data_IF_092877637249
#
_entry.id   IF_092877637249
#
_cell.length_a   1.000
_cell.length_b   1.000
_cell.length_c   1.000
_cell.angle_alpha   90.00
_cell.angle_beta   90.00
_cell.angle_gamma   90.00
#
_symmetry.space_group_name_H-M   'P 1'
#
loop_
_entity.id
_entity.type
_entity.pdbx_description
1 polymer ?
#
# COMPACT_ATOMS: atom_id res chain seq x y z
N UNK A 1 7.18 2.38 -18.02
CA UNK A 1 8.88 2.99 -18.22
C UNK A 1 10.15 2.20 -19.05
N UNK A 2 10.80 2.77 -20.12
CA UNK A 2 11.23 2.16 -20.86
C UNK A 2 12.30 1.80 -20.50
N UNK A 3 13.02 0.38 -21.12
CA UNK A 3 14.22 -0.18 -20.83
C UNK A 3 15.52 1.03 -20.32
N UNK A 4 16.06 0.72 -18.61
CA UNK A 4 17.06 2.07 -18.16
C UNK A 4 18.65 1.64 -19.01
N UNK A 5 19.12 2.65 -19.19
CA UNK A 5 20.29 1.82 -19.77
C UNK A 5 21.14 1.83 -18.08
N UNK A 6 22.61 1.04 -18.61
CA UNK A 6 23.12 0.46 -17.52
C UNK A 6 24.49 1.78 -16.86
N UNK A 7 24.19 2.96 -18.30
CA UNK A 7 25.14 3.96 -17.72
C UNK A 7 24.37 5.29 -16.97
N UNK A 8 22.90 5.62 -17.43
CA UNK A 8 22.16 5.76 -16.50
C UNK A 8 21.66 5.39 -14.82
N UNK A 9 22.15 3.90 -14.71
CA UNK A 9 21.61 3.62 -13.33
C UNK A 9 23.54 3.52 -12.74
N UNK A 10 24.36 3.71 -13.31
CA UNK A 10 25.58 4.43 -12.66
C UNK A 10 25.68 5.66 -12.70
N UNK A 11 25.43 6.55 -13.18
CA UNK A 11 24.94 7.92 -13.02
C UNK A 11 24.09 8.41 -11.76
N UNK A 12 22.98 8.15 -11.63
CA UNK A 12 22.04 7.90 -10.48
C UNK A 12 22.43 7.40 -9.35
N UNK A 13 23.70 6.61 -9.22
CA UNK A 13 24.31 5.66 -8.17
C UNK A 13 25.28 6.34 -7.31
N UNK A 14 25.91 7.58 -7.96
CA UNK A 14 27.24 7.95 -7.79
C UNK A 14 26.54 9.55 -7.25
N UNK A 15 24.80 9.74 -7.20
CA UNK A 15 24.25 10.65 -5.94
C UNK A 15 23.59 9.73 -5.22
N UNK A 16 24.10 9.76 -3.59
CA UNK A 16 23.52 8.63 -2.84
C UNK A 16 21.73 9.61 -2.34
N UNK A 17 21.73 11.15 -2.25
CA UNK A 17 20.06 11.66 -2.42
C UNK A 17 19.12 10.73 -2.96
N UNK A 18 19.37 9.96 -4.00
CA UNK A 18 18.46 9.71 -5.38
C UNK A 18 18.21 8.03 -5.15
N UNK A 19 19.19 7.76 -4.29
CA UNK A 19 19.20 5.59 -3.70
C UNK A 19 18.06 6.15 -2.86
N UNK A 20 17.13 5.26 -2.63
CA UNK A 20 16.47 4.76 -1.05
C UNK A 20 16.38 3.13 -1.44
N UNK A 21 16.39 2.01 -0.59
CA UNK A 21 16.27 0.57 -0.40
C UNK A 21 15.11 0.68 0.38
N UNK A 22 14.23 -0.22 -0.01
CA UNK A 22 13.04 -0.56 0.31
C UNK A 22 13.33 -1.95 0.52
N UNK A 23 12.52 -2.37 1.48
CA UNK A 23 12.32 -3.66 1.67
C UNK A 23 10.63 -4.04 1.82
N UNK A 24 10.33 -5.99 1.19
CA UNK A 24 8.84 -5.60 1.15
C UNK A 24 8.81 -6.81 2.26
N UNK A 25 7.81 -6.53 3.50
CA UNK A 25 7.42 -7.17 4.19
C UNK A 25 5.98 -7.94 4.83
N UNK A 26 6.16 -9.22 4.54
CA UNK A 26 4.71 -9.79 4.51
C UNK A 26 4.44 -11.21 5.41
N UNK A 27 3.09 -11.51 5.69
CA UNK A 27 3.53 -12.50 6.03
C UNK A 27 3.33 -13.74 4.90
N UNK A 28 3.28 -15.12 4.81
CA UNK A 28 3.16 -16.18 3.76
C UNK A 28 1.79 -15.96 3.16
N UNK A 29 2.15 -16.36 1.34
CA UNK A 29 0.68 -15.68 0.53
C UNK A 29 0.05 -14.52 0.24
N UNK A 30 0.56 -13.66 1.37
CA UNK A 30 0.24 -12.09 0.91
C UNK A 30 0.46 -11.29 -0.01
N UNK A 31 0.96 -12.52 -1.16
CA UNK A 31 1.04 -11.62 -2.29
C UNK A 31 2.35 -10.79 -2.77
N UNK A 32 3.65 -11.31 -1.97
CA UNK A 32 5.05 -10.47 -1.57
C UNK A 32 5.03 -10.47 -3.00
N UNK A 33 5.62 -11.69 -3.26
CA UNK A 33 6.18 -12.08 -4.78
C UNK A 33 5.78 -11.74 -6.00
N UNK A 34 4.35 -11.72 -5.95
CA UNK A 34 3.62 -10.79 -6.79
C UNK A 34 4.00 -9.61 -7.28
N UNK A 35 3.85 -8.78 -6.28
CA UNK A 35 3.65 -7.65 -5.58
C UNK A 35 5.40 -6.69 -6.46
N UNK A 36 5.85 -7.93 -6.08
CA UNK A 36 7.77 -7.57 -5.90
C UNK A 36 7.95 -7.85 -7.47
N UNK A 37 7.90 -8.75 -8.43
CA UNK A 37 6.95 -9.14 -9.82
C UNK A 37 6.08 -7.60 -10.57
N UNK A 38 5.33 -7.52 -10.26
CA UNK A 38 4.53 -6.29 -10.64
C UNK A 38 5.89 -4.99 -10.66
N UNK A 39 6.46 -4.82 -9.79
CA UNK A 39 7.27 -3.62 -9.98
C UNK A 39 8.23 -3.47 -10.72
N UNK A 40 8.64 -5.12 -10.80
CA UNK A 40 10.19 -5.47 -11.85
C UNK A 40 9.62 -5.21 -13.47
N UNK A 41 8.59 -5.65 -13.62
CA UNK A 41 7.51 -5.33 -14.71
C UNK A 41 7.34 -3.71 -15.43
N UNK A 42 6.77 -3.17 -14.04
CA UNK A 42 7.04 -1.94 -14.53
C UNK A 42 7.96 -0.81 -15.29
N UNK A 43 9.10 -1.77 -14.40
CA UNK A 43 10.73 -1.14 -15.24
C UNK A 43 11.30 -1.36 -16.02
N UNK A 44 10.54 -2.63 -17.13
CA UNK A 44 10.49 -3.26 -18.11
C UNK A 44 11.71 -4.32 -18.30
N UNK A 45 12.48 -4.82 -16.77
CA UNK A 45 13.04 -5.57 -17.00
C UNK A 45 12.19 -7.12 -17.18
N UNK A 46 10.83 -7.71 -16.94
CA UNK A 46 10.53 -8.53 -17.23
C UNK A 46 9.22 -8.24 -18.15
N UNK A 47 8.69 -9.06 -19.15
CA UNK A 47 7.17 -8.83 -19.28
C UNK A 47 5.90 -8.79 -18.28
N UNK A 48 5.05 -7.90 -18.72
CA UNK A 48 3.74 -7.34 -17.93
C UNK A 48 2.98 -9.16 -18.02
N UNK A 49 3.11 -9.74 -18.77
CA UNK A 49 2.78 -11.01 -18.87
C UNK A 49 3.32 -12.08 -17.95
N UNK A 50 4.59 -11.77 -17.55
CA UNK A 50 5.43 -13.01 -17.20
C UNK A 50 5.37 -12.38 -15.16
N UNK A 51 4.96 -11.00 -15.10
CA UNK A 51 4.47 -10.76 -13.95
C UNK A 51 3.51 -12.12 -12.81
N UNK A 52 4.01 -11.60 -11.56
CA UNK A 52 3.46 -12.71 -11.20
C UNK A 52 3.36 -14.30 -11.10
N UNK A 53 3.68 -15.09 -12.00
CA UNK A 53 3.97 -16.06 -12.39
C UNK A 53 5.41 -16.42 -12.54
N UNK A 54 6.24 -16.00 -12.57
CA UNK A 54 7.66 -16.56 -12.79
C UNK A 54 8.11 -16.41 -11.16
N UNK A 55 7.75 -15.36 -10.71
CA UNK A 55 8.69 -14.94 -9.12
C UNK A 55 10.30 -14.46 -9.24
N UNK A 56 10.41 -13.73 -10.17
CA UNK A 56 11.73 -13.46 -10.46
C UNK A 56 12.61 -13.25 -9.89
N UNK A 57 12.80 -12.78 -8.05
CA UNK A 57 13.23 -12.55 -7.22
C UNK A 57 13.74 -14.07 -6.66
N UNK A 58 12.53 -15.02 -6.70
CA UNK A 58 12.71 -16.48 -6.37
C UNK A 58 13.86 -17.40 -7.19
N UNK A 59 14.82 -16.85 -7.51
CA UNK A 59 16.05 -17.62 -8.52
C UNK A 59 16.44 -18.84 -7.95
N UNK A 60 16.01 -19.55 -6.66
CA UNK A 60 16.70 -20.90 -6.23
C UNK A 60 15.50 -21.88 -6.93
N UNK A 61 15.87 -23.19 -6.74
CA UNK A 61 14.89 -24.26 -7.56
C UNK A 61 14.20 -24.35 -6.51
N UNK A 62 14.78 -24.79 -5.34
CA UNK A 62 13.82 -25.21 -4.06
C UNK A 62 12.88 -23.81 -3.43
N UNK A 63 13.28 -22.64 -3.91
CA UNK A 63 11.69 -21.73 -3.64
C UNK A 63 10.89 -21.56 -4.49
N UNK A 64 11.22 -21.92 -5.99
CA UNK A 64 10.33 -22.74 -7.02
C UNK A 64 9.42 -23.58 -6.85
N UNK A 65 10.00 -24.76 -6.36
CA UNK A 65 9.64 -26.13 -6.07
C UNK A 65 8.50 -25.48 -4.60
N UNK A 66 9.15 -24.82 -3.35
CA UNK A 66 8.02 -24.51 -2.02
C UNK A 66 7.11 -23.86 -2.62
N UNK A 67 7.08 -22.75 -3.13
CA UNK A 67 6.70 -21.93 -3.63
C UNK A 67 6.92 -20.95 -2.57
N UNK A 68 7.70 -20.51 -2.16
CA UNK A 68 7.92 -19.50 -0.91
C UNK A 68 9.30 -18.83 -1.00
N UNK A 69 9.47 -17.63 -0.72
CA UNK A 69 10.87 -17.05 -0.32
C UNK A 69 11.39 -17.51 0.58
N UNK A 70 12.62 -18.00 0.32
CA UNK A 70 13.80 -18.25 1.95
C UNK A 70 15.02 -17.49 1.83
N UNK A 71 15.12 -16.91 0.67
CA UNK A 71 16.51 -15.92 0.80
C UNK A 71 16.44 -14.56 0.46
N UNK A 72 16.91 -13.45 0.82
CA UNK A 72 16.74 -12.21 0.54
C UNK A 72 17.19 -12.02 -0.97
N UNK A 73 16.56 -11.52 -1.42
CA UNK A 73 17.16 -10.80 -3.08
C UNK A 73 16.88 -9.80 -3.31
N UNK A 74 17.85 -9.17 -3.69
CA UNK A 74 17.94 -8.19 -3.97
C UNK A 74 17.77 -7.01 -5.85
N UNK A 75 17.05 -6.40 -6.11
CA UNK A 75 16.93 -5.72 -7.85
C UNK A 75 16.70 -4.06 -7.63
N UNK A 76 17.49 -3.52 -8.27
CA UNK A 76 17.27 -2.12 -8.95
C UNK A 76 16.62 -1.53 -9.65
N UNK A 77 15.62 -0.90 -9.05
CA UNK A 77 14.63 -0.27 -10.26
C UNK A 77 14.45 1.17 -10.27
N UNK A 78 14.02 1.71 -11.48
CA UNK A 78 14.62 3.47 -12.23
C UNK A 78 13.42 3.70 -11.71
N UNK A 79 13.17 4.72 -10.88
CA UNK A 79 11.48 5.64 -11.00
C UNK A 79 12.02 6.98 -11.26
N UNK A 80 11.09 7.54 -12.37
CA UNK A 80 11.17 8.78 -12.50
C UNK A 80 9.69 9.21 -12.20
N UNK A 81 10.29 11.09 -10.99
CA UNK A 81 8.62 11.29 -10.67
C UNK A 81 8.98 12.84 -10.85
N UNK A 82 8.52 13.46 -12.33
CA UNK A 82 8.29 14.48 -12.69
C UNK A 82 9.57 14.43 -13.26
N UNK A 83 10.41 15.61 -12.97
CA UNK A 83 11.83 15.82 -13.28
C UNK A 83 12.98 14.81 -12.20
N UNK A 84 12.72 14.46 -10.95
CA UNK A 84 13.61 13.70 -10.61
C UNK A 84 13.59 12.37 -10.79
N UNK A 85 14.67 11.68 -10.95
CA UNK A 85 14.86 10.36 -11.12
C UNK A 85 15.83 9.77 -9.79
N UNK A 86 15.09 8.48 -9.55
CA UNK A 86 15.50 7.85 -8.60
C UNK A 86 15.89 6.34 -8.30
N UNK A 87 16.80 6.05 -8.02
CA UNK A 87 17.15 4.64 -8.01
C UNK A 87 17.11 3.79 -6.33
N UNK A 88 15.91 3.24 -7.00
CA UNK A 88 15.09 2.36 -5.98
C UNK A 88 16.16 0.81 -5.90
N UNK A 89 16.49 0.64 -4.83
CA UNK A 89 16.78 -0.85 -4.27
C UNK A 89 15.67 -2.10 -3.83
N UNK A 90 15.05 -2.09 -4.45
CA UNK A 90 13.88 -3.22 -3.55
C UNK A 90 14.94 -5.04 -3.13
N UNK A 91 14.45 -4.67 -2.20
CA UNK A 91 14.91 -6.25 -1.09
C UNK A 91 13.61 -7.19 -0.73
N UNK A 92 13.48 -8.02 -1.38
CA UNK A 92 12.45 -8.89 -0.99
C UNK A 92 12.93 -9.74 -0.01
N UNK A 93 12.28 -9.65 1.30
CA UNK A 93 12.45 -10.44 2.49
C UNK A 93 11.67 -11.86 2.73
N UNK A 94 12.13 -13.05 3.04
CA UNK A 94 11.19 -14.09 3.30
C UNK A 94 9.94 -13.85 4.45
N UNK A 95 9.30 -14.48 3.88
CA UNK A 95 7.80 -13.77 4.28
C UNK A 95 7.27 -14.97 5.67
N UNK A 96 8.42 -16.05 5.80
CA UNK A 96 8.03 -17.25 6.65
C UNK A 96 8.64 -17.06 7.95
N UNK A 97 7.93 -17.02 9.18
CA UNK A 97 8.63 -17.07 10.53
C UNK A 97 10.05 -17.68 11.03
N UNK A 98 10.57 -19.15 10.21
CA UNK A 98 11.33 -19.79 10.25
C UNK A 98 12.88 -18.97 10.08
N UNK A 99 12.95 -17.95 9.07
CA UNK A 99 13.64 -16.98 8.31
C UNK A 99 13.51 -15.45 8.73
N UNK A 100 12.99 -15.70 10.85
CA UNK A 100 13.34 -14.19 10.71
C UNK A 100 14.37 -13.40 11.16
N UNK A 101 15.29 -13.94 11.75
CA UNK A 101 17.14 -13.32 11.28
C UNK A 101 16.93 -13.19 9.86
N UNK A 102 16.86 -13.32 8.61
CA UNK A 102 16.96 -13.06 7.75
C UNK A 102 16.12 -11.55 7.24
N UNK A 103 14.99 -11.91 7.65
CA UNK A 103 13.72 -10.68 7.91
C UNK A 103 14.16 -9.55 8.69
N UNK A 104 14.81 -9.60 9.58
CA UNK A 104 15.28 -8.26 10.58
C UNK A 104 16.41 -8.01 9.72
N UNK A 105 17.59 -8.76 8.94
CA UNK A 105 19.36 -8.72 8.25
C UNK A 105 18.75 -7.67 7.59
N UNK A 106 17.45 -7.97 6.57
CA UNK A 106 16.96 -7.23 4.90
C UNK A 106 16.31 -5.74 5.68
N UNK A 107 15.42 -5.96 7.13
CA UNK A 107 15.18 -4.79 7.14
C UNK A 107 16.22 -3.81 7.61
N UNK A 108 17.12 -3.89 9.03
CA UNK A 108 18.51 -2.84 9.02
C UNK A 108 18.78 -2.63 7.64
N UNK A 109 18.95 -3.32 6.56
CA UNK A 109 19.85 -2.35 5.58
C UNK A 109 18.91 -1.66 4.58
N UNK A 110 17.85 -0.97 4.77
CA UNK A 110 16.62 -0.28 4.36
C UNK A 110 16.30 0.59 4.95
N UNK A 111 16.06 1.85 4.44
CA UNK A 111 15.18 2.98 4.62
C UNK A 111 14.07 3.06 4.68
N UNK A 112 13.31 2.07 4.30
CA UNK A 112 11.79 1.94 4.07
C UNK A 112 11.49 1.06 3.95
N UNK A 113 9.81 0.06 4.46
CA UNK A 113 9.62 -1.28 4.56
C UNK A 113 7.86 -1.03 3.49
N UNK A 114 7.50 -2.05 2.85
CA UNK A 114 6.58 -1.92 2.57
C UNK A 114 5.60 -3.03 2.54
N UNK A 115 4.77 -2.92 3.50
CA UNK A 115 4.10 -3.85 4.66
C UNK A 115 2.90 -4.29 3.88
N UNK A 116 3.01 -5.33 3.73
CA UNK A 116 1.40 -6.14 2.68
C UNK A 116 0.69 -7.40 3.71
N UNK A 117 -0.60 -6.50 3.59
CA UNK A 117 -1.87 -7.36 3.98
C UNK A 117 -3.10 -6.94 3.07
N UNK A 118 -3.08 -8.92 3.45
CA UNK A 118 -4.13 -9.43 2.37
C UNK A 118 -5.67 -8.62 3.05
N UNK A 119 -6.29 -8.30 1.91
CA UNK A 119 -7.82 -7.47 2.38
C UNK A 119 -8.84 -8.33 2.58
N UNK A 120 -8.60 -9.85 2.62
CA UNK A 120 -9.49 -10.75 2.54
C UNK A 120 -9.31 -11.52 4.10
N UNK A 121 -7.81 -11.77 4.79
CA UNK A 121 -7.43 -12.54 5.68
C UNK A 121 -7.48 -11.07 7.15
N UNK A 122 -6.81 -10.29 6.64
CA UNK A 122 -6.55 -8.82 7.37
C UNK A 122 -5.59 -8.85 8.22
N UNK A 123 -5.55 -8.52 9.71
CA UNK A 123 -3.90 -8.77 10.25
C UNK A 123 -3.78 -9.95 10.90
N UNK A 124 -3.16 -10.58 10.53
CA UNK A 124 -2.37 -11.96 11.07
C UNK A 124 -1.68 -11.87 12.56
N UNK A 125 -0.92 -12.03 13.28
CA UNK A 125 -0.40 -12.10 13.85
C UNK A 125 1.63 -12.41 13.91
N UNK A 126 1.77 -13.14 12.21
CA UNK A 126 2.79 -12.60 11.88
C UNK A 126 2.68 -11.05 11.05
N UNK A 127 1.84 -10.63 10.47
CA UNK A 127 2.28 -9.59 10.42
C UNK A 127 2.24 -8.48 11.12
N UNK A 128 2.22 -8.57 12.72
CA UNK A 128 2.19 -8.17 14.04
C UNK A 128 3.60 -8.10 14.35
N UNK A 129 4.28 -9.23 14.14
CA UNK A 129 5.90 -9.49 14.45
C UNK A 129 6.32 -9.06 13.18
N UNK A 130 6.19 -8.89 11.88
CA UNK A 130 6.85 -8.21 10.92
C UNK A 130 6.74 -6.59 11.26
N UNK A 131 5.12 -5.76 11.67
CA UNK A 131 5.54 -4.73 11.76
C UNK A 131 6.45 -4.30 13.21
N UNK A 132 6.20 -5.12 13.93
CA UNK A 132 7.24 -5.12 15.74
C UNK A 132 8.34 -4.60 15.25
N UNK A 133 9.34 -5.64 14.25
CA UNK A 133 10.32 -5.50 13.72
C UNK A 133 10.88 -3.90 12.91
N UNK A 134 10.25 -3.56 12.03
CA UNK A 134 9.84 -2.76 11.24
C UNK A 134 10.00 -1.55 12.12
N UNK A 135 9.14 -1.33 13.59
CA UNK A 135 9.28 -0.32 14.76
C UNK A 135 10.57 -0.44 15.58
N UNK A 136 10.80 -1.11 15.53
CA UNK A 136 12.05 -1.79 16.45
C UNK A 136 13.52 -1.09 16.18
N UNK A 137 13.53 -1.36 14.09
CA UNK A 137 14.31 -0.86 13.33
C UNK A 137 14.14 0.84 13.50
N UNK A 138 13.65 1.34 13.60
CA UNK A 138 12.84 2.66 13.08
C UNK A 138 12.78 3.17 11.78
N UNK A 139 12.20 2.02 10.74
CA UNK A 139 12.52 2.33 9.54
C UNK A 139 10.51 2.82 9.62
N UNK A 140 10.50 3.33 8.60
CA UNK A 140 9.39 4.19 7.91
C UNK A 140 8.36 3.32 6.93
N UNK A 141 7.00 2.48 7.99
CA UNK A 141 6.18 1.41 6.99
C UNK A 141 5.33 2.20 6.22
N UNK A 142 4.98 2.10 5.32
CA UNK A 142 4.14 1.82 3.98
C UNK A 142 3.10 0.89 3.80
N UNK A 143 1.79 1.15 4.03
CA UNK A 143 0.97 -0.08 4.38
C UNK A 143 0.43 -0.20 2.84
N UNK A 144 0.35 -1.28 2.36
CA UNK A 144 -0.04 -1.91 1.03
C UNK A 144 -1.23 -2.83 1.24
N UNK A 145 -2.59 -2.43 1.10
CA UNK A 145 -3.64 -3.53 1.35
C UNK A 145 -3.63 -4.72 0.18
N UNK A 146 -3.49 -5.73 -0.05
CA UNK A 146 -3.18 -6.46 -1.16
C UNK A 146 -4.38 -7.36 -1.50
N UNK A 147 -4.73 -7.79 -2.38
CA UNK A 147 -6.02 -8.53 -3.09
C UNK A 147 -7.53 -8.66 -2.86
N UNK A 148 -7.12 -7.28 -2.95
CA UNK A 148 -9.00 -6.61 -3.28
C UNK A 148 -9.63 -7.39 -4.44
N UNK A 149 -8.85 -7.28 -5.15
CA UNK A 149 -9.79 -8.39 -6.04
C UNK A 149 -10.66 -9.62 -5.76
N UNK A 150 -10.43 -10.13 -4.59
CA UNK A 150 -11.12 -11.41 -3.90
C UNK A 150 -12.23 -10.86 -3.21
N UNK A 151 -11.71 -9.54 -2.34
CA UNK A 151 -13.34 -8.98 -2.17
C UNK A 151 -14.30 -8.61 -3.07
N UNK A 152 -13.94 -8.82 -4.47
CA UNK A 152 -14.80 -8.27 -5.78
C UNK A 152 -15.74 -9.89 -5.91
N UNK A 153 -14.75 -10.78 -6.03
CA UNK A 153 -14.82 -11.64 -7.00
C UNK A 153 -14.81 -12.94 -6.20
N UNK A 154 -14.58 -13.13 -5.02
CA UNK A 154 -14.34 -14.37 -4.19
C UNK A 154 -15.71 -14.23 -3.34
N UNK A 155 -15.68 -13.32 -2.53
CA UNK A 155 -16.62 -13.06 -1.47
C UNK A 155 -17.86 -11.99 -1.63
N UNK A 156 -17.83 -11.45 -3.05
CA UNK A 156 -18.75 -10.62 -3.71
C UNK A 156 -19.71 -9.68 -3.25
N UNK A 157 -18.69 -8.56 -2.46
CA UNK A 157 -18.77 -7.93 -1.24
C UNK A 157 -19.84 -6.44 -2.34
N UNK A 158 -19.89 -5.61 -1.73
CA UNK A 158 -20.87 -4.30 -2.59
C UNK A 158 -19.71 -3.54 -2.16
N UNK A 159 -19.64 -2.30 -3.37
CA UNK A 159 -18.69 -1.34 -2.68
C UNK A 159 -18.81 -0.33 -1.26
N UNK A 160 -19.87 -0.57 -1.11
CA UNK A 160 -19.84 -0.25 0.25
C UNK A 160 -19.14 -1.19 1.88
N UNK A 161 -19.93 -2.49 1.61
CA UNK A 161 -19.48 -3.18 2.27
C UNK A 161 -17.39 -3.61 1.98
N UNK A 162 -17.03 -3.06 0.85
CA UNK A 162 -15.85 -3.05 0.82
C UNK A 162 -15.01 -2.14 1.73
N UNK A 163 -15.79 -1.15 1.37
CA UNK A 163 -15.01 0.39 2.22
C UNK A 163 -14.81 -0.25 3.77
N UNK A 164 -16.37 -0.34 3.93
CA UNK A 164 -16.06 -0.59 5.77
C UNK A 164 -15.02 -1.81 6.06
N UNK A 165 -15.52 -2.59 5.56
CA UNK A 165 -14.32 -3.90 5.63
C UNK A 165 -12.27 -3.73 5.82
N UNK A 166 -12.25 -2.85 4.49
CA UNK A 166 -10.69 -1.86 4.33
C UNK A 166 -10.66 -1.38 5.70
N UNK A 167 -12.03 0.04 6.30
CA UNK A 167 -11.69 0.42 7.45
C UNK A 167 -11.78 -0.39 8.70
N UNK A 168 -12.27 -1.39 8.83
CA UNK A 168 -11.72 -2.37 9.82
C UNK A 168 -10.18 -2.84 9.81
N UNK A 169 -9.73 -3.05 8.68
CA UNK A 169 -8.77 -3.71 8.62
C UNK A 169 -7.36 -2.44 8.75
N UNK A 170 -7.59 -1.28 8.19
CA UNK A 170 -6.74 0.00 9.13
C UNK A 170 -6.75 0.21 10.41
N UNK A 171 -8.08 -0.26 11.08
CA UNK A 171 -7.99 -0.02 12.44
C UNK A 171 -7.61 -1.08 13.34
N UNK A 172 -7.27 -1.99 12.87
CA UNK A 172 -6.66 -3.43 13.09
C UNK A 172 -5.32 -3.12 13.14
N UNK A 173 -4.45 -2.54 12.29
CA UNK A 173 -3.56 -2.22 12.03
C UNK A 173 -2.83 -0.72 12.46
N UNK A 174 -3.54 -0.04 13.14
CA UNK A 174 -3.28 1.46 13.81
C UNK A 174 -3.52 0.79 15.34
N UNK A 175 -4.47 -0.13 16.11
CA UNK A 175 -4.94 -0.63 17.20
C UNK A 175 -3.10 -1.23 17.41
N UNK A 176 -2.28 -2.54 16.62
CA UNK A 176 -1.16 -3.13 16.86
C UNK A 176 0.23 -2.15 16.40
N UNK A 177 0.19 -0.66 15.87
CA UNK A 177 0.77 0.28 16.21
C UNK A 177 0.73 0.84 17.35
N UNK A 178 -0.76 1.54 17.52
CA UNK A 178 -0.93 2.10 19.18
C UNK A 178 -0.11 1.32 20.21
N UNK A 179 -0.31 -0.09 20.10
CA UNK A 179 0.42 -0.78 21.56
C UNK A 179 1.70 -0.70 21.09
N UNK A 180 2.61 -0.81 20.14
CA UNK A 180 4.04 -0.79 20.24
C UNK A 180 4.42 0.67 20.35
N UNK A 181 3.74 1.67 19.82
CA UNK A 181 3.79 2.75 20.56
C UNK A 181 3.78 3.50 22.15
N UNK A 182 2.41 3.10 22.49
CA UNK A 182 2.36 2.91 23.73
C UNK A 182 3.32 2.50 25.17
N UNK A 183 4.25 1.31 24.15
CA UNK A 183 5.41 0.69 25.20
C UNK A 183 6.27 1.14 24.87
N UNK A 184 6.73 1.91 23.93
CA UNK A 184 7.61 3.02 23.18
C UNK A 184 7.93 4.11 24.39
N UNK A 185 7.03 4.38 24.43
CA UNK A 185 6.59 5.46 25.95
C UNK A 185 6.48 5.33 27.07
N UNK A 186 5.87 3.94 27.55
CA UNK A 186 6.22 3.77 28.63
C UNK A 186 7.98 3.63 29.05
N UNK A 187 9.02 2.99 28.29
CA UNK A 187 9.91 2.29 28.49
C UNK A 187 10.60 3.85 28.33
N UNK A 188 10.92 4.61 27.57
CA UNK A 188 11.21 6.13 27.51
C UNK A 188 11.03 6.56 28.70
N UNK A 189 9.62 6.67 29.19
CA UNK A 189 9.08 7.11 30.58
C UNK A 189 10.21 6.46 31.72
N UNK A 190 10.49 5.61 31.60
CA UNK A 190 10.48 4.19 33.03
C UNK A 190 12.17 4.87 32.78
N UNK A 191 12.96 4.63 31.75
CA UNK A 191 14.39 5.26 31.56
C UNK A 191 14.51 6.57 32.53
N UNK A 192 13.60 7.34 31.87
CA UNK A 192 13.80 8.92 32.63
C UNK A 192 13.62 9.30 33.81
N UNK A 193 12.87 8.60 34.07
CA UNK A 193 12.74 8.27 35.79
C UNK A 193 13.80 7.43 36.63
N UNK A 194 14.08 6.57 36.00
CA UNK A 194 15.84 5.98 36.55
C UNK A 194 16.76 6.84 36.03
N UNK A 195 16.59 7.67 35.31
CA UNK A 195 17.84 8.95 35.18
C UNK A 195 17.63 10.08 36.25
N UNK A 196 16.42 10.73 36.57
CA UNK A 196 16.10 11.21 37.31
C UNK A 196 16.57 10.57 38.81
N UNK A 197 15.63 9.51 39.35
CA UNK A 197 15.85 9.06 40.65
C UNK A 197 17.26 9.14 40.82
N UNK A 198 18.33 9.13 39.92
CA UNK A 198 20.00 8.75 40.15
C UNK A 198 19.95 9.96 40.26
N UNK A 199 19.65 11.49 39.38
CA UNK A 199 20.29 12.55 39.93
C UNK A 199 19.44 13.12 41.57
N UNK A 200 18.08 12.61 42.06
CA UNK A 200 17.75 12.76 43.16
C UNK A 200 17.35 12.34 44.15
N UNK A 201 18.58 12.13 44.70
CA UNK A 201 18.68 11.56 46.09
C UNK A 201 18.24 12.25 47.27
N UNK A 202 17.67 13.75 47.04
CA UNK A 202 16.89 14.89 48.19
C UNK A 202 15.50 15.33 46.86
N UNK A 203 14.30 14.29 47.68
CA UNK A 203 13.08 14.94 48.25
C UNK A 203 11.68 13.91 48.14
N UNK A 204 11.39 13.38 49.53
CA UNK A 204 10.45 12.94 49.57
C UNK A 204 8.85 13.46 49.64
N UNK A 205 8.05 12.95 48.53
CA UNK A 205 6.68 13.94 48.51
C UNK A 205 5.69 12.98 47.33
N UNK A 206 4.83 12.45 48.15
CA UNK A 206 3.82 10.84 47.97
C UNK A 206 3.27 11.89 46.70
N UNK A 207 3.29 11.98 45.34
CA UNK A 207 2.35 12.69 44.46
C UNK A 207 1.86 11.26 43.51
N UNK A 208 0.30 11.54 43.31
CA UNK A 208 -0.27 10.14 42.76
C UNK A 208 0.03 10.64 41.26
N UNK A 209 0.34 10.24 40.78
CA UNK A 209 0.96 10.36 39.08
C UNK A 209 0.17 9.97 38.25
N UNK A 210 -0.70 10.87 37.49
CA UNK A 210 -1.93 10.38 36.51
C UNK A 210 -0.86 10.50 35.00
N UNK A 211 -1.21 8.75 35.05
CA UNK A 211 -0.31 8.23 33.64
C UNK A 211 -1.25 9.00 32.73
N UNK A 212 -2.43 9.66 32.55
CA UNK A 212 -3.08 9.96 31.41
C UNK A 212 -2.87 10.84 30.50
N UNK A 213 -2.00 12.06 31.32
CA UNK A 213 -1.70 13.55 31.30
C UNK A 213 -1.21 13.31 30.22
N UNK A 214 0.74 12.68 30.16
CA UNK A 214 1.77 12.96 29.49
C UNK A 214 1.65 12.19 28.08
N UNK A 215 0.54 11.45 27.61
CA UNK A 215 0.31 11.09 26.65
C UNK A 215 0.01 11.60 25.18
N UNK A 216 -0.54 12.86 25.71
CA UNK A 216 -0.95 14.22 24.70
C UNK A 216 -0.10 15.09 24.34
N UNK A 217 1.43 14.93 24.85
CA UNK A 217 2.56 15.33 24.41
C UNK A 217 3.54 14.77 23.47
N UNK A 218 3.22 13.49 23.14
CA UNK A 218 3.91 13.21 22.29
C UNK A 218 3.51 13.08 20.54
N UNK A 219 4.37 13.60 19.98
CA UNK A 219 3.83 13.83 18.02
C UNK A 219 3.89 12.46 17.61
N UNK A 220 2.31 11.69 17.74
CA UNK A 220 2.29 10.24 17.10
C UNK A 220 1.93 10.69 15.75
N UNK A 221 1.48 11.80 15.13
CA UNK A 221 1.33 12.02 13.88
C UNK A 221 1.31 11.25 12.37
N UNK A 222 2.94 10.88 12.59
CA UNK A 222 3.51 10.22 11.17
C UNK A 222 3.55 8.91 11.62
N UNK A 223 2.93 8.08 13.12
CA UNK A 223 3.35 6.73 13.30
C UNK A 223 1.56 5.88 12.43
N UNK A 224 0.83 6.88 12.69
CA UNK A 224 -0.41 5.58 12.52
C UNK A 224 -1.14 5.54 10.74
N UNK A 225 -1.70 4.53 10.54
CA UNK A 225 -1.51 4.73 8.76
C UNK A 225 -2.99 5.19 8.84
N UNK A 226 -2.94 6.59 7.90
CA UNK A 226 -3.94 7.21 7.64
C UNK A 226 -3.88 7.04 5.75
N UNK A 227 -4.75 6.53 5.29
CA UNK A 227 -4.88 7.16 3.57
C UNK A 227 -4.71 8.92 3.09
N UNK A 228 -5.05 9.42 4.18
CA UNK A 228 -4.86 10.75 3.51
C UNK A 228 -3.28 11.16 3.60
N UNK A 229 -2.58 10.70 4.54
CA UNK A 229 -1.58 11.02 4.01
C UNK A 229 -0.44 10.66 3.22
N UNK A 230 -1.21 9.54 2.50
CA UNK A 230 -0.75 8.95 1.29
C UNK A 230 0.28 7.81 1.87
N UNK A 231 0.26 7.53 3.24
CA UNK A 231 1.00 6.67 3.73
C UNK A 231 0.30 4.59 3.27
N UNK A 232 -0.89 4.73 2.54
CA UNK A 232 -1.93 3.54 2.60
C UNK A 232 -1.97 3.32 0.89
N UNK A 233 -1.50 2.49 0.39
CA UNK A 233 -1.68 2.14 -1.07
C UNK A 233 -2.67 0.49 -0.97
N UNK A 234 -4.06 0.97 -1.85
CA UNK A 234 -5.04 -0.24 -2.44
C UNK A 234 -4.55 -1.15 -3.84
N UNK A 235 -3.94 -1.83 -3.52
CA UNK A 235 -3.50 -2.85 -4.61
C UNK A 235 -4.11 -4.33 -4.88
N UNK A 236 -3.95 -4.64 -6.26
CA UNK A 236 -4.48 -6.21 -6.99
C UNK A 236 -3.27 -6.39 -7.38
N UNK A 237 -1.85 -7.32 -6.59
CA UNK A 237 -0.85 -7.12 -7.48
C UNK A 237 -1.41 -8.60 -8.59
N UNK A 238 -2.05 -9.28 -8.23
CA UNK A 238 -2.45 -10.37 -9.35
C UNK A 238 -3.12 -9.85 -10.42
N UNK A 239 -4.21 -8.89 -10.87
CA UNK A 239 -4.90 -8.10 -11.74
C UNK A 239 -3.56 -7.12 -12.52
N UNK A 240 -2.78 -6.76 -11.43
CA UNK A 240 -1.62 -5.66 -11.36
C UNK A 240 -2.01 -4.12 -11.96
N UNK A 241 -2.82 -3.91 -10.81
CA UNK A 241 -3.32 -2.52 -10.50
C UNK A 241 -3.00 -1.78 -8.97
N UNK A 242 -2.97 -0.80 -8.72
CA UNK A 242 -2.77 -0.19 -7.17
C UNK A 242 -2.97 0.95 -7.33
N UNK A 243 -3.41 1.73 -6.84
CA UNK A 243 -4.09 3.00 -6.52
C UNK A 243 -3.75 4.22 -5.10
N UNK A 244 -3.30 4.88 -4.54
CA UNK A 244 -3.21 5.75 -3.88
C UNK A 244 -4.19 6.92 -3.63
N UNK A 245 -4.95 6.97 -2.92
CA UNK A 245 -5.65 8.65 -2.60
C UNK A 245 -5.45 9.78 -3.15
N UNK A 246 -3.96 9.49 -3.17
CA UNK A 246 -3.26 11.00 -4.30
C UNK A 246 -3.68 11.14 -5.68
N UNK A 247 -3.83 9.63 -6.01
CA UNK A 247 -3.52 9.46 -7.77
C UNK A 247 -5.10 10.26 -7.75
N UNK A 248 -5.85 9.46 -7.21
CA UNK A 248 -7.02 10.02 -7.76
C UNK A 248 -7.75 11.37 -7.07
N UNK A 249 -7.01 11.98 -6.39
CA UNK A 249 -7.15 13.44 -5.86
C UNK A 249 -6.65 14.20 -7.27
N UNK A 250 -5.59 13.31 -7.61
CA UNK A 250 -5.04 14.56 -8.94
C UNK A 250 -6.02 13.97 -10.05
N UNK A 251 -6.72 12.90 -10.34
CA UNK A 251 -7.73 12.89 -11.83
C UNK A 251 -9.16 13.58 -11.18
N UNK A 252 -9.29 13.73 -9.92
CA UNK A 252 -11.04 14.40 -9.64
C UNK A 252 -10.67 15.92 -9.64
N UNK A 253 -9.35 16.08 -8.82
CA UNK A 253 -9.01 17.63 -9.44
C UNK A 253 -9.36 18.13 -10.55
N UNK A 254 -8.74 17.79 -11.92
CA UNK A 254 -8.59 17.79 -13.25
C UNK A 254 -9.94 17.95 -13.87
N UNK A 255 -11.00 17.05 -13.26
CA UNK A 255 -12.21 17.00 -14.09
C UNK A 255 -13.25 17.28 -13.07
N UNK A 256 -13.46 17.77 -12.17
CA UNK A 256 -14.29 18.70 -11.40
C UNK A 256 -13.46 19.80 -10.76
N UNK A 257 -12.56 20.40 -10.89
CA UNK A 257 -11.94 21.73 -10.39
C UNK A 257 -11.83 22.20 -8.88
N UNK A 258 -11.76 20.89 -8.13
CA UNK A 258 -11.89 21.10 -6.89
C UNK A 258 -10.37 21.06 -6.72
N UNK A 259 -9.95 21.52 -5.34
CA UNK A 259 -7.93 21.41 -5.14
C UNK A 259 -8.02 20.03 -4.41
N UNK A 260 -6.62 19.90 -4.80
CA UNK A 260 -6.25 18.37 -4.52
C UNK A 260 -6.29 18.10 -3.06
N UNK A 261 -5.75 19.28 -2.42
CA UNK A 261 -5.28 19.27 -0.81
C UNK A 261 -6.95 18.89 -0.07
N UNK A 262 -8.20 19.36 -0.82
CA UNK A 262 -9.14 19.50 -0.34
C UNK A 262 -10.01 18.12 -0.63
N UNK A 263 -9.78 17.56 -1.54
CA UNK A 263 -10.36 16.29 -2.12
C UNK A 263 -9.29 14.86 -1.21
N UNK A 264 -8.12 15.22 -1.03
CA UNK A 264 -7.27 14.28 0.34
C UNK A 264 -7.78 13.97 0.84
N UNK A 265 -8.46 15.18 2.36
CA UNK A 265 -8.86 14.60 3.25
C UNK A 265 -10.44 14.49 3.24
N UNK A 266 -11.04 14.42 2.38
CA UNK A 266 -12.38 14.67 1.82
C UNK A 266 -12.82 12.83 1.16
N UNK A 267 -11.29 12.18 0.44
CA UNK A 267 -11.81 11.31 -0.06
C UNK A 267 -12.30 10.43 0.55
N UNK A 268 -11.15 10.17 1.67
CA UNK A 268 -11.11 9.21 2.32
C UNK A 268 -12.10 9.79 3.99
N UNK A 269 -13.10 9.03 4.49
CA UNK A 269 -14.00 9.15 5.80
C UNK A 269 -15.35 9.68 5.40
N UNK A 270 -16.64 9.73 6.13
CA UNK A 270 -17.66 9.91 6.17
C UNK A 270 -17.97 11.46 5.38
N UNK A 271 -17.54 11.43 4.63
CA UNK A 271 -18.05 12.56 3.30
C UNK A 271 -18.76 12.44 1.68
N UNK A 272 -19.97 13.15 1.16
CA UNK A 272 -20.59 12.66 0.11
C UNK A 272 -20.41 13.94 -0.64
N UNK A 273 -20.84 13.58 -1.82
CA UNK A 273 -20.53 14.55 -2.82
C UNK A 273 -22.22 14.90 -3.22
N UNK A 274 -22.64 15.83 -3.15
CA UNK A 274 -23.97 16.34 -3.13
C UNK A 274 -24.09 16.83 -4.86
N UNK A 275 -25.17 15.84 -5.25
CA UNK A 275 -25.04 16.06 -7.03
C UNK A 275 -25.66 17.04 -7.24
N UNK A 276 -26.34 17.61 -6.70
CA UNK A 276 -27.53 18.73 -7.49
C UNK A 276 -26.48 20.20 -6.87
N UNK A 277 -25.75 20.29 -5.69
CA UNK A 277 -24.55 21.33 -5.41
C UNK A 277 -23.32 21.18 -5.97
N UNK A 278 -22.88 20.42 -6.37
CA UNK A 278 -21.53 19.74 -6.58
C UNK A 278 -20.55 20.53 -5.52
N UNK A 279 -20.86 19.95 -3.86
CA UNK A 279 -20.25 20.57 -2.54
C UNK A 279 -20.46 18.91 -2.18
N UNK A 280 -19.06 19.09 -1.30
CA UNK A 280 -19.09 17.96 -0.24
C UNK A 280 -19.40 18.59 1.02
N UNK A 281 -19.69 17.51 1.59
CA UNK A 281 -20.76 17.70 2.67
C UNK A 281 -20.43 16.38 3.87
N UNK A 282 -19.95 16.59 4.58
CA UNK A 282 -20.04 15.36 6.20
C UNK A 282 -21.12 14.99 6.35
N UNK A 283 -21.37 14.17 7.10
CA UNK A 283 -22.42 12.59 7.44
C UNK A 283 -22.85 12.01 6.59
N UNK A 284 -22.16 10.92 5.37
CA UNK A 284 -23.02 10.57 4.65
C UNK A 284 -23.38 9.44 5.36
N UNK A 285 -23.00 8.44 6.66
CA UNK A 285 -23.59 7.56 7.10
C UNK A 285 -24.79 8.06 7.71
N UNK A 286 -24.64 9.11 8.18
CA UNK A 286 -26.18 9.67 9.22
C UNK A 286 -27.48 9.74 8.22
N UNK A 287 -26.74 10.26 6.72
CA UNK A 287 -27.90 10.08 6.03
C UNK A 287 -28.33 9.13 4.81
N UNK A 288 -27.64 8.12 5.32
CA UNK A 288 -27.57 6.45 4.35
C UNK A 288 -27.27 6.85 2.97
N UNK A 289 -26.16 7.71 2.43
CA UNK A 289 -25.67 8.29 1.37
C UNK A 289 -23.78 7.04 1.31
N UNK A 290 -23.67 6.85 0.25
CA UNK A 290 -22.56 6.28 0.17
C UNK A 290 -21.26 7.29 0.34
N UNK A 291 -20.14 7.18 1.23
CA UNK A 291 -19.31 7.68 0.87
C UNK A 291 -18.90 8.02 -0.15
N UNK A 292 -18.18 9.59 -0.43
CA UNK A 292 -17.03 9.66 -1.50
C UNK A 292 -16.35 9.04 -2.39
N UNK A 293 -15.34 8.09 -1.53
CA UNK A 293 -14.62 6.91 -1.75
C UNK A 293 -15.27 6.19 -2.87
N UNK A 294 -16.48 5.90 -2.10
CA UNK A 294 -17.53 4.68 -2.69
C UNK A 294 -17.69 4.89 -4.18
N UNK A 295 -18.39 5.80 -3.91
CA UNK A 295 -19.00 6.54 -5.00
C UNK A 295 -17.88 6.76 -6.31
N UNK A 296 -16.70 7.60 -5.65
CA UNK A 296 -15.80 7.92 -7.18
C UNK A 296 -14.62 6.89 -7.52
N UNK A 297 -14.41 6.32 -6.27
CA UNK A 297 -12.95 5.23 -6.43
C UNK A 297 -13.98 3.60 -6.86
N UNK A 298 -14.41 3.06 -5.81
CA UNK A 298 -14.97 1.85 -5.28
C UNK A 298 -15.40 1.06 -6.96
N UNK A 299 -16.62 2.34 -7.07
CA UNK A 299 -18.08 1.45 -7.56
C UNK A 299 -17.58 2.17 -9.21
N UNK A 300 -16.10 2.41 -9.83
CA UNK A 300 -16.13 2.34 -10.61
C UNK A 300 -15.32 0.99 -10.98
N UNK A 301 -14.31 0.56 -10.12
CA UNK A 301 -13.59 -0.63 -10.24
C UNK A 301 -14.70 -1.32 -10.06
N UNK A 302 -15.71 -1.63 -9.36
CA UNK A 302 -16.70 -2.73 -8.99
C UNK A 302 -17.92 -2.62 -10.45
N UNK A 303 -17.81 -1.69 -10.77
CA UNK A 303 -18.58 -1.65 -12.37
C UNK A 303 -17.52 -2.27 -13.82
N UNK A 304 -16.13 -2.24 -13.58
CA UNK A 304 -15.29 -2.44 -14.39
C UNK A 304 -14.98 -3.87 -14.44
N UNK A 305 -15.41 -4.79 -13.02
CA UNK A 305 -15.12 -5.95 -12.52
C UNK A 305 -16.39 -6.85 -13.16
N UNK A 306 -17.74 -6.09 -13.07
CA UNK A 306 -18.92 -7.08 -13.51
C UNK A 306 -19.15 -6.70 -14.79
N UNK A 307 -18.39 -5.89 -15.54
CA UNK A 307 -18.60 -5.59 -16.99
C UNK A 307 -17.64 -6.50 -17.94
N UNK A 308 -16.48 -7.00 -17.39
CA UNK A 308 -15.22 -7.25 -17.57
C UNK A 308 -15.13 -8.92 -17.49
N UNK A 309 -16.09 -9.44 -16.32
CA UNK A 309 -15.70 -10.75 -15.72
C UNK A 309 -16.77 -11.41 -15.74
N UNK A 310 -17.91 -10.79 -15.12
CA UNK A 310 -19.09 -11.24 -15.00
C UNK A 310 -19.54 -11.69 -15.87
N UNK A 311 -20.32 -9.94 -16.64
CA UNK A 311 -21.07 -9.96 -17.94
C UNK A 311 -20.66 -10.25 -18.90
N UNK A 312 -19.26 -9.83 -19.34
CA UNK A 312 -18.60 -9.89 -20.15
C UNK A 312 -19.20 -9.14 -21.71
N UNK A 313 -19.65 -7.87 -21.08
CA UNK A 313 -20.63 -6.40 -22.15
C UNK A 313 -19.27 -6.02 -22.64
N UNK A 314 -19.37 -6.18 -23.64
CA UNK A 314 -18.06 -5.35 -24.53
C UNK A 314 -18.59 -4.10 -24.90
N UNK A 315 -19.96 -3.85 -25.15
CA UNK A 315 -20.23 -1.95 -25.29
C UNK A 315 -19.73 -1.56 -23.65
N UNK A 316 -20.47 -2.12 -22.57
CA UNK A 316 -20.49 -1.95 -21.48
C UNK A 316 -18.46 -1.31 -21.21
N UNK A 317 -17.97 -2.33 -21.06
CA UNK A 317 -16.51 -2.24 -21.24
C UNK A 317 -15.97 -1.06 -22.25
N UNK A 318 -16.36 -1.03 -23.54
CA UNK A 318 -16.01 0.44 -24.29
C UNK A 318 -16.19 2.14 -23.76
N UNK A 319 -17.57 1.87 -23.04
CA UNK A 319 -17.89 3.11 -22.59
C UNK A 319 -17.31 3.55 -20.95
N UNK A 320 -16.77 2.34 -20.31
CA UNK A 320 -16.18 2.42 -19.36
C UNK A 320 -14.57 3.06 -19.77
N UNK A 321 -14.11 2.20 -20.77
CA UNK A 321 -12.96 2.57 -21.12
C UNK A 321 -12.69 3.81 -21.76
N UNK A 322 -13.76 4.67 -22.11
CA UNK A 322 -14.13 5.80 -22.86
C UNK A 322 -14.30 6.65 -21.60
N UNK A 323 -14.57 6.78 -20.62
CA UNK A 323 -14.92 7.21 -19.32
C UNK A 323 -13.95 7.66 -18.34
N UNK A 324 -12.69 6.29 -18.81
CA UNK A 324 -11.63 6.38 -18.30
C UNK A 324 -10.72 6.83 -18.82
N UNK A 325 -10.60 6.97 -19.94
CA UNK A 325 -9.93 7.91 -21.03
C UNK A 325 -8.41 6.92 -21.41
N UNK A 326 -8.37 5.44 -21.12
CA UNK A 326 -7.84 4.16 -21.62
C UNK A 326 -7.56 3.95 -22.75
N UNK A 327 -6.74 3.89 -23.68
CA UNK A 327 -6.71 2.91 -24.72
C UNK A 327 -6.60 1.46 -24.31
N UNK A 328 -7.39 0.47 -25.08
CA UNK A 328 -7.07 -0.68 -25.15
C UNK A 328 -6.85 -1.26 -26.75
N UNK A 329 -6.14 -2.01 -26.63
CA UNK A 329 -5.57 -2.80 -28.09
C UNK A 329 -6.66 -3.71 -28.71
N UNK A 330 -6.79 -4.24 -30.13
CA UNK A 330 -7.96 -4.85 -30.29
C UNK A 330 -7.57 -5.69 -30.53
N UNK A 331 -6.17 -6.63 -29.95
CA UNK A 331 -5.25 -7.31 -29.44
C UNK A 331 -6.23 -8.14 -27.89
N UNK A 332 -6.20 -7.27 -27.26
CA UNK A 332 -6.35 -7.77 -25.87
C UNK A 332 -7.83 -7.80 -25.50
N UNK A 333 -8.68 -6.96 -26.72
CA UNK A 333 -10.36 -7.14 -26.87
C UNK A 333 -11.18 -8.58 -27.30
N UNK A 334 -9.57 -8.95 -28.49
CA UNK A 334 -10.43 -10.40 -28.69
C UNK A 334 -9.60 -11.71 -28.20
N UNK A 335 -8.93 -11.62 -26.93
CA UNK A 335 -8.21 -12.59 -26.02
C UNK A 335 -9.80 -13.45 -25.54
N UNK A 336 -9.70 -14.91 -25.23
CA UNK A 336 -10.42 -15.80 -24.67
C UNK A 336 -10.71 -15.51 -23.36
N UNK A 337 -9.38 -15.05 -22.42
CA UNK A 337 -9.26 -14.97 -21.16
C UNK A 337 -9.70 -13.03 -20.83
N UNK A 338 -11.34 -13.12 -19.49
CA UNK A 338 -11.17 -11.70 -19.80
C UNK A 338 -10.03 -11.26 -18.76
N UNK A 339 -9.08 -12.00 -17.81
CA UNK A 339 -8.47 -11.39 -16.72
C UNK A 339 -6.98 -10.79 -17.54
N UNK A 340 -6.59 -11.04 -18.70
CA UNK A 340 -6.01 -10.68 -19.93
C UNK A 340 -6.66 -9.02 -19.97
N UNK A 341 -7.68 -8.75 -20.37
CA UNK A 341 -8.17 -7.66 -21.06
C UNK A 341 -8.27 -6.77 -19.40
N UNK A 342 -8.57 -7.29 -18.42
CA UNK A 342 -8.59 -6.44 -17.10
C UNK A 342 -7.32 -6.14 -16.71
N UNK A 343 -6.26 -6.88 -16.84
CA UNK A 343 -4.99 -6.60 -16.70
C UNK A 343 -4.33 -5.46 -17.84
N UNK A 344 -4.77 -5.63 -18.57
CA UNK A 344 -4.15 -4.34 -19.91
C UNK A 344 -5.20 -3.46 -19.55
N UNK A 345 -6.21 -3.41 -19.02
CA UNK A 345 -6.80 -2.03 -19.07
C UNK A 345 -6.28 -1.69 -17.66
N UNK A 346 -5.85 -1.99 -16.54
CA UNK A 346 -5.58 -1.87 -15.15
C UNK A 346 -4.17 -1.43 -15.26
N UNK A 347 -3.07 -1.85 -16.19
CA UNK A 347 -2.33 -1.63 -16.20
C UNK A 347 -1.82 -0.61 -17.40
N UNK A 348 -3.03 0.17 -18.03
CA UNK A 348 -2.65 1.57 -18.30
C UNK A 348 -2.93 2.46 -17.53
N UNK A 349 -4.13 2.02 -16.77
CA UNK A 349 -5.10 2.84 -16.09
C UNK A 349 -4.44 3.51 -14.85
N UNK A 350 -4.11 2.46 -14.06
CA UNK A 350 -3.66 2.28 -12.50
C UNK A 350 -2.38 1.57 -12.19
N UNK A 351 -1.08 1.51 -12.85
CA UNK A 351 0.09 0.87 -12.33
C UNK A 351 0.46 0.96 -10.97
N UNK A 352 0.19 -0.37 -10.76
CA UNK A 352 0.41 -1.00 -8.87
C UNK A 352 2.32 0.32 -8.54
N UNK A 353 3.57 0.06 -9.27
CA UNK A 353 4.81 0.77 -9.40
C UNK A 353 4.28 2.19 -9.20
N UNK A 354 3.63 2.85 -9.83
CA UNK A 354 3.17 4.36 -9.49
C UNK A 354 2.56 4.47 -8.35
N UNK A 355 1.66 3.54 -7.66
CA UNK A 355 1.37 4.22 -6.56
C UNK A 355 2.01 3.92 -5.08
N UNK A 356 3.11 2.92 -5.67
CA UNK A 356 4.11 2.23 -4.12
C UNK A 356 4.94 2.69 -4.76
N UNK A 357 5.71 3.18 -5.30
CA UNK A 357 7.10 4.11 -5.79
C UNK A 357 6.29 5.64 -5.60
#
# INVERSE_FOLDING_TARGET
MGHTSLDKIIALQRNPANIRNLCILAHVDHGKTTLADCLVASNGIISSRLAGKLRYLDSREDEQIRGITMKSSAISLHYRNGDQEYLLNLIDSPGHVDFSSEVSTAVRLCDGAIVVVDAVEGVCPQTQVVLRQAWLENIRPVLVINKIDRLIMELKLTSQEAYTHLQKILEQVNAVTGTLFTSKVLEERAEKEKMEERESETLSGDQVYDWSAGLEEADDSHLYFSPDQGNVVFASAIDGWGFSIQQFAHIYSQRMGIKTEVLLKTLWGDFYLNAKAKKIMKGAQAKGKKPLFVQLVLDNIWSLYDAVVTRRDKEKVEKVVTSLGVKVMARDSRHSDPKVLLSAICSQWLPVSQAVL
#
